data_IF_987670700403
#
_entry.id   IF_987670700403
#
_cell.length_a   1.000
_cell.length_b   1.000
_cell.length_c   1.000
_cell.angle_alpha   90.00
_cell.angle_beta   90.00
_cell.angle_gamma   90.00
#
_symmetry.space_group_name_H-M   'P 1'
#
loop_
_entity.id
_entity.type
_entity.pdbx_description
1 polymer ?
#
# COMPACT_ATOMS: atom_id res chain seq x y z
N UNK A 1 -21.45 -5.64 19.74
CA UNK A 1 -20.51 -4.99 19.82
C UNK A 1 -19.21 -5.39 19.49
N UNK A 2 -18.59 -5.56 18.07
CA UNK A 2 -17.18 -6.12 17.90
C UNK A 2 -16.20 -6.27 19.13
N UNK A 3 -15.33 -7.30 19.17
CA UNK A 3 -14.16 -7.15 19.83
C UNK A 3 -12.73 -6.40 18.87
N UNK A 4 -11.83 -5.95 19.51
CA UNK A 4 -10.44 -5.26 19.00
C UNK A 4 -10.32 -6.16 18.40
N UNK A 5 -9.95 -7.81 18.33
CA UNK A 5 -9.34 -8.42 17.34
C UNK A 5 -10.24 -8.72 16.20
N UNK A 6 -11.86 -8.89 16.69
CA UNK A 6 -12.53 -8.98 15.47
C UNK A 6 -12.72 -7.43 14.13
N UNK A 7 -12.27 -6.61 14.77
CA UNK A 7 -12.10 -4.91 14.13
C UNK A 7 -10.77 -5.13 13.20
N UNK A 8 -9.57 -5.90 14.09
CA UNK A 8 -8.51 -5.58 13.54
C UNK A 8 -8.42 -6.90 12.07
N UNK A 9 -9.26 -7.76 11.97
CA UNK A 9 -8.82 -9.00 11.28
C UNK A 9 -9.67 -8.41 10.04
N UNK A 10 -10.80 -7.52 10.60
CA UNK A 10 -11.71 -6.90 9.16
C UNK A 10 -10.85 -5.89 8.51
N UNK A 11 -9.77 -4.72 9.26
CA UNK A 11 -9.35 -3.64 9.15
C UNK A 11 -8.27 -5.03 7.92
N UNK A 12 -7.25 -5.54 8.38
CA UNK A 12 -6.28 -6.30 7.43
C UNK A 12 -6.99 -6.78 6.47
N UNK A 13 -8.01 -8.11 6.18
CA UNK A 13 -8.53 -8.05 5.01
C UNK A 13 -8.75 -7.24 3.93
N UNK A 14 -9.46 -5.96 4.30
CA UNK A 14 -9.53 -4.61 3.63
C UNK A 14 -8.49 -4.04 2.97
N UNK A 15 -7.18 -4.46 3.57
CA UNK A 15 -5.48 -3.48 3.21
C UNK A 15 -5.03 -4.64 2.39
N UNK A 16 -5.22 -5.71 2.55
CA UNK A 16 -5.03 -7.03 1.62
C UNK A 16 -5.23 -7.00 0.26
N UNK A 17 -6.70 -7.01 0.44
CA UNK A 17 -7.69 -6.89 -1.35
C UNK A 17 -7.59 -5.37 -2.07
N UNK A 18 -7.52 -4.48 -1.26
CA UNK A 18 -7.37 -3.37 -1.62
C UNK A 18 -6.14 -2.78 -2.09
N UNK A 19 -4.50 -3.43 -1.60
CA UNK A 19 -3.72 -3.04 -2.33
C UNK A 19 -3.22 -4.41 -3.22
N UNK A 20 -3.78 -5.55 -3.53
CA UNK A 20 -3.75 -6.78 -4.48
C UNK A 20 -4.27 -6.37 -5.21
N UNK A 21 -5.74 -6.13 -5.29
CA UNK A 21 -6.44 -6.02 -6.48
C UNK A 21 -5.87 -4.37 -7.25
N UNK A 22 -5.11 -3.30 -6.79
CA UNK A 22 -5.00 -2.23 -7.19
C UNK A 22 -3.85 -2.74 -7.79
N UNK A 23 -2.47 -3.80 -7.67
CA UNK A 23 -1.43 -4.19 -8.26
C UNK A 23 -1.89 -4.58 -9.45
N UNK A 24 -2.80 -5.62 -8.92
CA UNK A 24 -3.04 -6.80 -10.67
C UNK A 24 -3.80 -5.65 -11.66
N UNK A 25 -4.58 -4.90 -11.18
CA UNK A 25 -5.10 -3.80 -12.22
C UNK A 25 -4.00 -2.98 -12.66
N UNK A 26 -3.07 -2.71 -12.07
CA UNK A 26 -1.87 -2.07 -13.03
C UNK A 26 -1.07 -2.86 -13.88
N UNK A 27 -0.81 -4.20 -13.09
CA UNK A 27 -0.08 -5.23 -13.81
C UNK A 27 -1.04 -6.05 -15.23
N UNK A 28 -2.29 -6.45 -15.07
CA UNK A 28 -3.60 -6.50 -16.20
C UNK A 28 -3.05 -5.14 -17.35
N UNK A 29 -3.25 -4.17 -16.56
CA UNK A 29 -3.68 -2.80 -17.69
C UNK A 29 -2.73 -2.46 -18.76
N UNK A 30 -1.09 -3.29 -18.38
CA UNK A 30 0.05 -2.99 -19.22
C UNK A 30 0.20 -4.42 -20.28
N UNK A 31 -0.73 -5.76 -19.96
CA UNK A 31 -0.71 -6.81 -20.11
C UNK A 31 -1.71 -7.05 -21.27
N UNK A 32 -2.90 -6.02 -21.37
CA UNK A 32 -4.26 -6.31 -22.44
C UNK A 32 -4.36 -4.75 -22.27
N UNK A 33 -4.90 -4.65 -23.01
CA UNK A 33 -5.64 -3.39 -24.27
C UNK A 33 -7.11 -3.30 -23.12
N UNK A 34 -6.92 -3.45 -21.83
CA UNK A 34 -8.38 -3.65 -21.17
C UNK A 34 -8.97 -2.65 -21.43
N UNK A 35 -8.48 -1.03 -21.58
CA UNK A 35 -8.74 0.85 -21.46
C UNK A 35 -8.03 0.75 -23.00
N UNK A 36 -9.00 1.71 -23.89
CA UNK A 36 -8.44 1.99 -25.30
C UNK A 36 -7.45 2.68 -24.91
N UNK A 37 -6.57 1.89 -26.16
CA UNK A 37 -5.36 2.23 -26.17
C UNK A 37 -4.97 4.36 -26.45
N UNK A 38 -5.43 5.08 -25.63
CA UNK A 38 -5.01 6.35 -25.24
C UNK A 38 -4.00 6.38 -24.24
N UNK A 39 -2.77 7.20 -24.61
CA UNK A 39 -2.00 7.51 -23.64
C UNK A 39 -2.28 8.17 -22.35
N UNK A 40 -3.70 8.41 -22.34
CA UNK A 40 -4.23 9.43 -21.46
C UNK A 40 -4.86 8.31 -20.58
N UNK A 41 -5.66 7.43 -20.90
CA UNK A 41 -6.54 6.18 -20.23
C UNK A 41 -5.99 5.47 -19.29
N UNK A 42 -4.43 5.34 -19.85
CA UNK A 42 -3.60 4.43 -18.84
C UNK A 42 -2.91 5.21 -18.17
N UNK A 43 -2.51 6.62 -18.30
CA UNK A 43 -1.70 7.12 -17.27
C UNK A 43 -2.77 7.71 -15.80
N UNK A 44 -4.38 7.68 -16.39
CA UNK A 44 -5.34 8.11 -15.27
C UNK A 44 -5.27 6.45 -14.56
N UNK A 45 -5.57 5.47 -15.16
CA UNK A 45 -5.72 3.96 -14.23
C UNK A 45 -4.18 4.08 -13.24
N UNK A 46 -3.17 4.53 -14.01
CA UNK A 46 -2.07 4.33 -13.07
C UNK A 46 -2.38 5.11 -12.14
N UNK A 47 -2.51 6.46 -12.29
CA UNK A 47 -2.87 7.31 -11.26
C UNK A 47 -3.90 7.20 -9.69
N UNK A 48 -5.05 6.74 -10.13
CA UNK A 48 -6.16 6.08 -9.51
C UNK A 48 -5.45 4.74 -9.12
N UNK A 49 -4.95 3.85 -9.55
CA UNK A 49 -3.96 2.58 -8.13
C UNK A 49 -3.15 2.64 -7.52
N UNK A 50 -2.17 3.68 -8.12
CA UNK A 50 -1.25 4.44 -6.93
C UNK A 50 -1.40 4.77 -5.90
N UNK A 51 -2.60 5.60 -5.94
CA UNK A 51 -3.75 6.53 -5.33
C UNK A 51 -4.05 5.64 -4.15
N UNK A 52 -4.56 4.17 -4.89
CA UNK A 52 -5.49 3.93 -3.65
C UNK A 52 -3.82 2.93 -3.11
N UNK A 53 -3.23 2.61 -3.78
CA UNK A 53 -1.99 1.69 -3.29
C UNK A 53 -1.23 2.52 -1.63
N UNK A 54 -0.98 3.69 -2.18
CA UNK A 54 -0.69 4.90 -1.32
C UNK A 54 -1.41 5.21 0.16
N UNK A 55 -2.33 5.12 -0.64
CA UNK A 55 -3.96 5.46 1.15
C UNK A 55 -3.32 4.35 1.59
N UNK A 56 -3.79 2.93 1.20
CA UNK A 56 -3.95 1.91 2.22
C UNK A 56 -2.23 1.42 2.85
N UNK A 57 -1.23 1.52 1.96
CA UNK A 57 0.15 1.27 2.37
C UNK A 57 0.44 2.45 3.83
N UNK A 58 -0.88 3.82 3.95
CA UNK A 58 -0.12 4.27 5.20
C UNK A 58 -1.23 4.45 6.13
N UNK A 59 -2.01 3.29 5.61
CA UNK A 59 -3.45 2.88 6.56
C UNK A 59 -2.77 1.98 7.54
N UNK A 60 -1.94 0.52 6.60
CA UNK A 60 -1.18 -0.03 7.09
C UNK A 60 -0.28 0.47 8.36
N UNK A 61 0.69 1.28 8.30
CA UNK A 61 1.07 1.84 8.89
C UNK A 61 0.16 2.52 10.52
N UNK A 62 -1.09 3.35 10.05
CA UNK A 62 -1.54 3.75 11.01
C UNK A 62 -2.52 2.62 11.93
N UNK A 63 -2.54 1.51 11.38
CA UNK A 63 -3.10 -0.08 11.69
C UNK A 63 -2.14 -0.12 12.91
N UNK A 64 -0.64 -0.37 12.40
CA UNK A 64 0.25 -0.88 13.16
C UNK A 64 0.12 0.05 14.72
N UNK A 65 0.24 0.93 14.46
CA UNK A 65 0.55 2.37 15.76
C UNK A 65 -1.15 2.19 16.68
N UNK A 66 -1.90 1.88 16.00
CA UNK A 66 -3.47 1.84 16.67
C UNK A 66 -3.82 0.63 17.37
N UNK A 67 -3.06 -0.49 16.62
CA UNK A 67 -3.23 -2.32 17.18
C UNK A 67 -2.16 -2.48 17.62
N UNK A 68 -0.67 -1.74 18.11
CA UNK A 68 -0.36 -1.75 18.64
C UNK A 68 0.48 -3.00 19.59
N UNK A 69 -0.52 -2.48 20.86
CA UNK A 69 -0.76 -3.57 22.14
C UNK A 69 -0.81 -4.61 21.65
N UNK A 70 -2.35 -4.95 20.43
CA UNK A 70 -2.47 -6.51 20.21
C UNK A 70 -1.72 -7.39 19.05
N UNK A 71 -1.02 -6.42 18.73
CA UNK A 71 -0.24 -6.91 17.54
C UNK A 71 1.54 -7.59 18.04
N UNK A 72 1.73 -7.16 19.50
CA UNK A 72 2.90 -7.47 20.23
C UNK A 72 2.68 -8.64 21.62
N UNK A 73 1.32 -8.79 21.44
CA UNK A 73 0.82 -9.47 22.59
C UNK A 73 0.27 -11.00 21.65
N UNK A 74 -0.51 -10.37 20.35
CA UNK A 74 -0.66 -11.72 19.59
C UNK A 74 -0.11 -12.46 18.59
N UNK A 75 1.13 -11.61 17.77
CA UNK A 75 2.30 -11.82 16.88
C UNK A 75 3.14 -10.99 17.24
N UNK A 76 3.97 -11.46 18.05
CA UNK A 76 5.11 -11.45 18.23
C UNK A 76 5.93 -11.22 17.60
N UNK A 77 6.03 -12.23 16.96
CA UNK A 77 7.21 -13.23 15.64
C UNK A 77 7.10 -12.13 14.64
N UNK A 78 6.41 -11.51 14.42
CA UNK A 78 6.22 -10.72 13.40
C UNK A 78 6.61 -9.13 13.07
N UNK A 79 6.71 -8.98 14.70
CA UNK A 79 7.66 -7.62 15.25
C UNK A 79 8.63 -6.99 14.23
N UNK A 80 9.58 -7.14 14.02
CA UNK A 80 10.38 -7.36 13.24
C UNK A 80 10.71 -6.44 11.86
N UNK A 81 9.73 -7.72 11.23
CA UNK A 81 9.80 -7.37 9.91
C UNK A 81 8.12 -6.67 9.69
N UNK A 82 7.36 -6.23 10.46
CA UNK A 82 6.54 -4.94 10.53
C UNK A 82 7.21 -3.89 10.55
N UNK A 83 7.68 -3.81 11.36
CA UNK A 83 8.42 -2.63 11.57
C UNK A 83 9.57 -1.94 10.65
N UNK A 84 10.31 -3.02 10.19
CA UNK A 84 11.15 -3.13 8.46
C UNK A 84 9.70 -2.27 7.70
N UNK A 85 8.68 -2.78 7.52
CA UNK A 85 7.99 -2.38 6.38
C UNK A 85 7.58 -0.83 6.85
N UNK A 86 7.12 -0.69 8.00
CA UNK A 86 6.74 0.61 8.52
C UNK A 86 7.73 1.84 8.49
N UNK A 87 9.44 1.26 8.33
CA UNK A 87 10.31 2.11 8.47
C UNK A 87 10.37 2.45 6.71
N UNK A 88 10.62 1.36 6.18
CA UNK A 88 10.55 1.08 4.39
C UNK A 88 9.18 2.44 3.99
N UNK A 89 8.40 2.44 4.48
CA UNK A 89 7.12 3.49 3.74
C UNK A 89 7.33 4.43 4.12
N UNK A 90 8.29 4.88 5.57
CA UNK A 90 8.28 5.96 5.61
C UNK A 90 9.56 6.70 4.99
N UNK A 91 10.71 5.69 4.60
CA UNK A 91 11.89 6.19 3.94
C UNK A 91 11.47 6.36 2.71
N UNK A 92 10.27 5.55 1.26
CA UNK A 92 10.04 6.39 0.59
C UNK A 92 8.94 7.17 0.38
N UNK A 93 8.93 7.72 1.54
CA UNK A 93 8.20 9.08 1.32
C UNK A 93 6.38 9.15 0.86
N UNK A 94 5.80 7.69 1.34
CA UNK A 94 4.44 7.28 0.93
C UNK A 94 3.72 8.11 1.80
N UNK A 95 3.85 8.42 3.12
CA UNK A 95 2.89 9.13 3.91
C UNK A 95 2.67 10.51 3.80
N UNK A 96 4.19 10.93 3.46
CA UNK A 96 4.20 12.31 3.38
C UNK A 96 3.37 12.87 1.32
N UNK A 97 3.33 12.04 0.87
CA UNK A 97 2.65 12.04 -0.43
C UNK A 97 1.35 11.83 -0.63
N UNK A 98 0.78 10.81 0.66
CA UNK A 98 -0.64 11.04 0.77
C UNK A 98 -0.95 11.76 1.25
N UNK A 99 -0.35 12.28 2.25
CA UNK A 99 -0.41 13.74 3.12
C UNK A 99 -0.78 15.00 1.65
N UNK A 100 0.37 15.32 1.23
CA UNK A 100 0.80 16.86 0.69
C UNK A 100 -0.42 16.25 -0.75
N UNK A 101 -0.23 15.16 -1.28
CA UNK A 101 -0.62 15.11 -3.26
C UNK A 101 -1.87 14.37 -3.46
N UNK A 102 -2.55 14.09 -2.40
CA UNK A 102 -3.45 13.07 -2.24
C UNK A 102 -4.47 13.71 -1.13
N UNK A 103 -4.39 13.58 -0.22
CA UNK A 103 -5.38 14.18 0.82
C UNK A 103 -5.50 15.65 0.89
N UNK A 104 -4.81 16.75 0.53
CA UNK A 104 -5.36 17.80 0.25
C UNK A 104 -4.81 18.55 -0.90
N UNK A 105 -5.64 19.74 -1.47
CA UNK A 105 -4.97 20.78 -2.24
C UNK A 105 -3.94 21.51 -2.24
N UNK A 106 -3.73 21.89 -0.90
CA UNK A 106 -3.05 23.01 -0.55
C UNK A 106 -1.47 22.32 0.50
N UNK A 107 -0.59 21.81 -0.05
CA UNK A 107 0.57 21.24 0.74
C UNK A 107 0.79 22.18 1.58
N UNK A 108 0.78 21.70 2.97
CA UNK A 108 1.21 22.30 4.10
C UNK A 108 2.68 22.40 4.65
N UNK A 109 3.21 21.53 3.84
CA UNK A 109 5.14 21.85 3.33
C UNK A 109 5.80 23.08 2.70
N UNK A 110 4.73 23.12 1.45
CA UNK A 110 5.30 24.18 0.28
C UNK A 110 4.48 25.32 0.31
N UNK A 111 3.25 25.59 2.05
CA UNK A 111 2.46 26.62 1.83
C UNK A 111 2.01 27.32 0.50
N UNK A 112 1.58 26.07 -1.01
CA UNK A 112 0.94 26.03 -1.88
C UNK A 112 0.36 24.97 -2.24
N UNK A 113 -0.36 25.50 -3.24
CA UNK A 113 -1.16 24.17 -4.48
C UNK A 113 -0.06 23.83 -4.86
N UNK A 114 -0.35 22.19 -5.70
CA UNK A 114 0.40 21.94 -6.24
C UNK A 114 -0.42 21.30 -7.71
N UNK A 115 1.13 21.38 -8.31
CA UNK A 115 0.49 21.31 -9.99
C UNK A 115 0.37 19.38 -10.36
N UNK A 116 -0.26 19.00 -11.18
CA UNK A 116 -0.07 17.70 -11.99
C UNK A 116 1.20 17.35 -12.38
N UNK A 117 1.90 18.38 -12.67
CA UNK A 117 3.56 18.43 -13.04
C UNK A 117 4.45 17.59 -11.50
N UNK A 118 4.16 18.25 -10.70
CA UNK A 118 4.81 17.91 -9.70
C UNK A 118 4.39 17.15 -8.61
N UNK A 119 3.13 16.53 -8.80
CA UNK A 119 2.88 15.20 -8.21
C UNK A 119 3.38 14.17 -8.91
N UNK A 120 3.04 14.06 -10.58
CA UNK A 120 3.55 13.66 -11.10
C UNK A 120 5.25 12.93 -10.84
N UNK A 121 6.04 14.07 -10.67
CA UNK A 121 7.44 13.97 -10.30
C UNK A 121 7.45 13.49 -9.13
N UNK A 122 6.86 13.36 -8.27
CA UNK A 122 6.80 12.88 -6.43
C UNK A 122 6.45 11.63 -6.68
N UNK A 123 5.59 10.91 -7.37
CA UNK A 123 5.01 10.07 -7.79
C UNK A 123 6.16 8.99 -8.27
N UNK A 124 6.83 9.47 -9.50
CA UNK A 124 7.81 8.62 -9.94
C UNK A 124 8.76 8.20 -9.29
N UNK A 125 8.96 9.42 -8.38
CA UNK A 125 10.31 9.27 -7.44
C UNK A 125 9.96 7.91 -6.00
N UNK A 126 8.82 7.44 -5.68
CA UNK A 126 8.30 6.82 -4.81
C UNK A 126 8.55 5.42 -5.93
N UNK A 127 7.64 5.06 -7.26
CA UNK A 127 7.54 3.99 -7.19
C UNK A 127 8.68 3.68 -8.23
N UNK A 128 10.09 4.62 -8.48
CA UNK A 128 11.06 4.11 -9.10
C UNK A 128 11.11 4.24 -10.61
N UNK A 129 10.43 5.74 -10.90
CA UNK A 129 10.27 5.92 -12.48
C UNK A 129 9.61 4.78 -13.86
N UNK A 130 10.13 5.02 -14.40
CA UNK A 130 9.41 4.08 -15.70
C UNK A 130 9.88 2.45 -15.13
N UNK A 131 10.44 1.74 -14.58
CA UNK A 131 10.51 0.80 -14.03
C UNK A 131 9.41 0.76 -12.35
N UNK A 132 8.45 0.21 -12.40
CA UNK A 132 7.70 0.42 -11.39
C UNK A 132 7.74 -1.28 -10.98
N UNK A 133 8.26 -2.14 -11.67
CA UNK A 133 7.43 -3.48 -11.35
C UNK A 133 8.52 -3.49 -10.09
N UNK A 134 9.57 -3.41 -9.93
CA UNK A 134 10.12 -3.95 -8.30
C UNK A 134 9.29 -3.51 -7.39
N UNK A 135 8.81 -1.79 -7.37
CA UNK A 135 7.52 -0.99 -6.37
C UNK A 135 6.69 -2.39 -6.44
N UNK A 136 6.02 -2.29 -7.15
CA UNK A 136 4.63 -3.02 -7.38
C UNK A 136 5.23 -4.50 -6.97
N UNK A 137 6.05 -5.30 -7.06
CA UNK A 137 6.45 -6.92 -6.87
C UNK A 137 6.62 -6.68 -5.22
N UNK A 138 7.17 -5.89 -4.60
CA UNK A 138 7.08 -5.34 -2.99
C UNK A 138 6.07 -5.37 -2.41
N UNK A 139 4.94 -4.68 -3.20
CA UNK A 139 4.02 -4.53 -2.24
C UNK A 139 2.90 -6.23 -2.77
N UNK A 140 3.11 -6.34 -4.18
CA UNK A 140 2.09 -8.00 -4.47
C UNK A 140 3.27 -8.24 -5.62
N UNK A 141 3.85 -9.51 -5.49
CA UNK A 141 4.67 -10.00 -5.74
C UNK A 141 4.28 -10.90 -7.23
N UNK A 142 4.47 -11.21 -8.16
CA UNK A 142 4.11 -12.13 -9.74
C UNK A 142 3.58 -13.43 -9.27
N UNK A 143 4.74 -13.73 -8.86
CA UNK A 143 4.78 -15.65 -7.84
C UNK A 143 4.37 -15.53 -6.78
N UNK A 144 3.60 -14.94 -6.19
CA UNK A 144 2.48 -14.75 -4.59
C UNK A 144 2.98 -15.96 -3.89
N UNK A 145 2.17 -16.74 -4.84
CA UNK A 145 1.73 -18.35 -3.97
C UNK A 145 2.88 -19.11 -4.15
N UNK A 146 3.98 -18.69 -4.45
CA UNK A 146 4.96 -19.54 -4.62
C UNK A 146 6.73 -18.97 -3.47
N UNK A 147 6.30 -17.52 -3.56
CA UNK A 147 7.25 -16.52 -3.00
C UNK A 147 7.07 -16.33 -1.49
N UNK A 148 7.76 -16.51 -0.29
CA UNK A 148 7.98 -15.91 0.85
C UNK A 148 7.32 -14.81 1.30
N UNK A 149 5.89 -15.02 1.85
CA UNK A 149 4.90 -13.94 2.03
C UNK A 149 5.49 -12.89 2.66
N UNK A 150 6.65 -13.49 3.39
CA UNK A 150 7.40 -11.97 4.06
C UNK A 150 7.94 -11.08 3.31
N UNK A 151 8.11 -11.85 2.04
CA UNK A 151 9.14 -10.63 0.90
C UNK A 151 7.98 -9.36 0.74
N UNK A 152 7.07 -9.49 0.82
CA UNK A 152 6.19 -8.65 0.22
C UNK A 152 4.94 -8.12 1.44
N UNK A 153 4.64 -7.13 1.13
CA UNK A 153 3.43 -6.13 2.46
C UNK A 153 1.89 -6.59 2.13
N UNK A 154 1.66 -6.82 1.10
CA UNK A 154 0.65 -7.97 1.30
C UNK A 154 0.74 -8.89 2.29
N UNK A 155 1.82 -9.89 1.75
CA UNK A 155 1.94 -10.96 2.66
C UNK A 155 2.01 -10.76 4.44
N UNK A 156 2.87 -9.67 4.78
CA UNK A 156 2.74 -9.34 5.95
C UNK A 156 1.78 -8.89 6.67
N UNK A 157 0.88 -8.17 6.02
CA UNK A 157 -0.80 -7.80 6.26
C UNK A 157 -1.39 -9.47 6.74
N UNK A 158 -1.40 -9.92 5.55
CA UNK A 158 -2.12 -11.54 5.43
C UNK A 158 -1.45 -12.57 6.60
N UNK A 159 -0.34 -12.42 6.85
CA UNK A 159 0.22 -13.37 7.74
C UNK A 159 0.05 -12.80 9.16
N UNK A 160 -0.47 -11.16 9.37
CA UNK A 160 -0.96 -10.75 10.59
C UNK A 160 -2.60 -11.12 10.80
N UNK A 161 -3.29 -11.23 9.28
CA UNK A 161 -4.64 -11.49 9.25
C UNK A 161 -4.67 -12.74 10.03
N UNK A 162 -4.14 -13.99 9.42
CA UNK A 162 -4.22 -15.55 9.64
C UNK A 162 -4.30 -15.57 11.10
N UNK A 163 -3.00 -14.85 11.78
CA UNK A 163 -3.01 -15.65 13.20
C UNK A 163 -3.71 -15.02 13.91
N UNK A 164 -4.50 -13.52 13.70
CA UNK A 164 -5.30 -13.08 14.67
C UNK A 164 -6.35 -13.47 14.84
N UNK A 165 -7.05 -13.85 13.20
CA UNK A 165 -8.15 -14.95 12.65
C UNK A 165 -7.97 -16.10 13.23
N UNK A 166 -7.06 -16.35 13.58
CA UNK A 166 -7.10 -18.09 14.59
C UNK A 166 -7.65 -17.97 15.72
N UNK A 167 -7.22 -16.38 16.65
CA UNK A 167 -7.92 -16.43 18.01
C UNK A 167 -9.28 -15.98 18.02
N UNK A 168 -9.96 -16.09 17.02
CA UNK A 168 -11.25 -15.38 17.10
C UNK A 168 -12.36 -16.84 17.05
#
# INVERSE_FOLDING_TARGET
MKSELEKAVLILDGLAGDLEGAVLLIKESRRKSIIEETEVSHKHVFRICFTSIFINTSKFVEFCRKYSKLLNEETPELTTIRNSYQESIKKKGIIKFRNDYIGHIHSKSLKRPLTNIENQVALEAIIGGADTLPFLNWIYPDDYETSDRLDSLVGIIEEHHDVLRAKL
#
